data_IF_345390191251
#
_entry.id   IF_345390191251
#
_cell.length_a   1.000
_cell.length_b   1.000
_cell.length_c   1.000
_cell.angle_alpha   90.00
_cell.angle_beta   90.00
_cell.angle_gamma   90.00
#
_symmetry.space_group_name_H-M   'P 1'
#
loop_
_entity.id
_entity.type
_entity.pdbx_description
1 polymer ?
#
# COMPACT_ATOMS: atom_id res chain seq x y z
N UNK A 1 -17.91 -3.20 -20.00
CA UNK A 1 -18.69 -3.52 -18.32
C UNK A 1 -18.89 -4.95 -17.91
N UNK A 2 -17.11 -5.12 -17.17
CA UNK A 2 -16.23 -6.48 -16.97
C UNK A 2 -17.66 -7.39 -16.08
N UNK A 3 -18.73 -6.81 -15.25
CA UNK A 3 -19.74 -7.19 -14.82
C UNK A 3 -20.59 -8.54 -15.34
N UNK A 4 -20.83 -8.03 -16.67
CA UNK A 4 -21.45 -8.81 -17.83
C UNK A 4 -20.77 -10.03 -18.48
N UNK A 5 -19.53 -9.67 -18.20
CA UNK A 5 -18.59 -10.65 -19.01
C UNK A 5 -17.68 -11.62 -18.07
N UNK A 6 -17.99 -11.00 -16.83
CA UNK A 6 -17.19 -12.59 -15.54
C UNK A 6 -17.99 -12.37 -14.37
N UNK A 7 -18.59 -13.55 -14.36
CA UNK A 7 -20.08 -13.82 -12.48
C UNK A 7 -18.97 -13.87 -11.74
N UNK A 8 -17.84 -13.61 -11.58
CA UNK A 8 -17.05 -13.89 -10.04
C UNK A 8 -16.56 -12.46 -10.03
N UNK A 9 -16.95 -11.39 -10.65
CA UNK A 9 -17.04 -10.13 -10.44
C UNK A 9 -18.01 -9.51 -9.58
N UNK A 10 -17.80 -9.20 -8.42
CA UNK A 10 -18.99 -8.93 -7.62
C UNK A 10 -19.63 -7.60 -7.73
N UNK A 11 -20.85 -7.33 -7.91
CA UNK A 11 -21.98 -6.09 -8.27
C UNK A 11 -21.46 -5.28 -7.34
N UNK A 12 -21.56 -5.71 -6.47
CA UNK A 12 -20.92 -4.41 -5.15
C UNK A 12 -19.38 -4.47 -4.92
N UNK A 13 -19.13 -2.58 -4.77
CA UNK A 13 -17.53 -2.43 -4.83
C UNK A 13 -17.35 -2.89 -3.03
N UNK A 14 -18.78 -3.15 -1.96
CA UNK A 14 -18.55 -3.06 -0.55
C UNK A 14 -16.79 -3.47 -0.22
N UNK A 15 -16.43 -4.73 -0.91
CA UNK A 15 -15.29 -5.25 -0.45
C UNK A 15 -14.27 -4.02 -0.46
N UNK A 16 -14.02 -3.72 -1.85
CA UNK A 16 -12.71 -2.57 -1.96
C UNK A 16 -12.94 -1.55 -1.65
N UNK A 17 -14.16 -0.85 -0.77
CA UNK A 17 -14.51 0.26 0.04
C UNK A 17 -14.13 -0.22 1.36
N UNK A 18 -14.68 -1.38 1.77
CA UNK A 18 -14.07 -1.66 3.28
C UNK A 18 -12.59 -1.83 3.21
N UNK A 19 -12.00 -2.30 2.12
CA UNK A 19 -10.37 -2.56 2.42
C UNK A 19 -9.89 -1.02 2.39
N UNK A 20 -10.30 0.12 1.52
CA UNK A 20 -9.88 1.22 1.73
C UNK A 20 -10.41 2.32 2.88
N UNK A 21 -10.67 1.91 3.90
CA UNK A 21 -11.59 2.93 5.07
C UNK A 21 -10.47 2.82 6.01
N UNK A 22 -9.56 2.53 6.02
CA UNK A 22 -8.66 2.38 7.15
C UNK A 22 -7.88 3.31 7.03
N UNK A 23 -7.59 3.40 5.63
CA UNK A 23 -6.40 4.05 4.40
C UNK A 23 -7.15 5.74 4.22
N UNK A 24 -8.99 5.71 4.29
CA UNK A 24 -9.15 7.21 4.27
C UNK A 24 -9.40 7.61 5.66
N UNK A 25 -9.51 6.89 6.61
CA UNK A 25 -9.80 7.62 8.09
C UNK A 25 -8.30 8.06 8.65
N UNK A 26 -7.16 7.47 7.67
CA UNK A 26 -6.14 8.17 7.90
C UNK A 26 -5.62 9.56 7.28
N UNK A 27 -6.18 9.75 6.17
CA UNK A 27 -6.30 11.10 5.52
C UNK A 27 -6.09 12.37 6.22
N UNK A 28 -6.56 12.68 7.49
CA UNK A 28 -6.39 13.60 8.64
C UNK A 28 -4.93 13.76 9.21
N UNK A 29 -4.19 12.79 9.57
CA UNK A 29 -3.16 12.31 9.87
C UNK A 29 -1.38 12.45 8.92
N UNK A 30 -1.96 12.53 7.26
CA UNK A 30 -1.41 12.39 6.55
C UNK A 30 -0.82 13.68 5.83
N UNK A 31 0.22 14.11 6.77
CA UNK A 31 0.86 15.01 6.65
C UNK A 31 1.57 15.75 5.27
N UNK A 32 1.84 14.32 4.75
CA UNK A 32 2.90 13.98 3.53
C UNK A 32 2.01 13.75 2.20
N UNK A 33 0.88 13.46 2.34
CA UNK A 33 0.58 12.90 1.16
C UNK A 33 -0.22 14.25 0.22
N UNK A 34 0.14 15.38 0.41
CA UNK A 34 -0.77 16.38 -0.07
C UNK A 34 -0.17 16.45 -1.81
N UNK A 35 0.93 16.08 -1.82
CA UNK A 35 1.56 15.90 -3.38
C UNK A 35 1.52 14.77 -3.96
N UNK A 36 1.01 14.46 -5.40
CA UNK A 36 1.29 12.59 -5.62
C UNK A 36 2.36 12.05 -5.47
N UNK A 37 3.71 12.18 -5.68
CA UNK A 37 5.05 12.00 -5.03
C UNK A 37 4.63 11.34 -3.62
N UNK A 38 3.95 12.07 -2.74
CA UNK A 38 4.10 12.04 -1.65
C UNK A 38 2.74 10.63 -1.75
N UNK A 39 1.60 10.78 -2.32
CA UNK A 39 0.60 9.54 -2.30
C UNK A 39 0.82 8.49 -2.86
N UNK A 40 1.55 8.44 -4.06
CA UNK A 40 2.45 6.75 -4.34
C UNK A 40 3.39 6.52 -3.46
N UNK A 41 4.26 7.38 -2.74
CA UNK A 41 5.27 7.15 -1.60
C UNK A 41 4.72 6.00 -0.33
N UNK A 42 3.50 6.83 -0.03
CA UNK A 42 2.28 6.24 0.99
C UNK A 42 1.60 5.34 0.44
N UNK A 43 1.22 5.17 -0.97
CA UNK A 43 0.56 3.91 -1.68
C UNK A 43 1.46 2.44 -1.40
N UNK A 44 2.71 3.06 -1.81
CA UNK A 44 4.17 1.98 -1.70
C UNK A 44 3.85 1.08 -0.34
N UNK A 45 4.32 1.57 0.49
CA UNK A 45 4.37 1.46 2.28
C UNK A 45 3.15 0.61 2.55
N UNK A 46 1.15 1.40 2.54
CA UNK A 46 0.70 0.62 2.59
C UNK A 46 0.61 -0.86 1.62
N UNK A 47 1.12 -0.89 0.69
CA UNK A 47 0.63 -2.17 -0.12
C UNK A 47 2.09 -2.93 0.98
N UNK A 48 3.08 -2.69 0.49
CA UNK A 48 4.01 -3.63 1.90
C UNK A 48 3.12 -3.53 3.30
N UNK A 49 2.18 -2.84 4.10
CA UNK A 49 1.52 -3.18 5.75
C UNK A 49 0.18 -4.04 5.35
N UNK A 50 -0.14 -4.36 4.00
CA UNK A 50 -1.26 -5.00 3.60
C UNK A 50 -0.64 -6.52 3.78
N UNK A 51 0.12 -6.24 2.79
CA UNK A 51 0.79 -7.62 2.26
C UNK A 51 1.47 -8.55 3.86
N UNK A 52 1.73 -8.19 4.78
CA UNK A 52 2.73 -8.54 6.04
C UNK A 52 1.05 -9.11 6.82
N UNK A 53 -0.17 -8.62 6.44
CA UNK A 53 -1.69 -8.32 7.32
C UNK A 53 -1.68 -9.62 6.63
N UNK A 54 -1.99 -9.77 5.09
CA UNK A 54 -2.48 -11.02 4.30
C UNK A 54 -1.82 -12.33 4.56
N UNK A 55 -0.19 -12.54 4.65
CA UNK A 55 0.53 -13.64 5.20
C UNK A 55 0.75 -13.78 6.58
N UNK A 56 -0.50 -12.83 7.44
CA UNK A 56 -0.20 -13.17 9.24
C UNK A 56 1.07 -12.82 9.68
N UNK A 57 2.16 -12.00 8.79
CA UNK A 57 3.21 -11.63 9.41
C UNK A 57 2.99 -9.98 10.23
N UNK A 58 3.80 -9.78 11.19
CA UNK A 58 3.76 -8.71 12.00
C UNK A 58 4.37 -7.25 10.91
N UNK A 59 3.25 -6.65 10.52
CA UNK A 59 3.68 -5.40 9.81
C UNK A 59 5.07 -4.59 10.26
N UNK A 60 5.54 -4.27 11.40
CA UNK A 60 6.62 -3.58 12.05
C UNK A 60 7.66 -4.26 11.80
N UNK A 61 7.70 -5.90 12.32
CA UNK A 61 9.20 -6.33 12.03
C UNK A 61 9.04 -6.68 10.57
N UNK A 62 7.84 -6.92 9.79
CA UNK A 62 8.42 -6.89 8.10
C UNK A 62 8.68 -5.93 7.35
N UNK A 63 8.32 -4.87 8.13
CA UNK A 63 8.97 -3.37 7.52
C UNK A 63 10.32 -2.92 7.78
N UNK A 64 10.99 -3.19 9.02
CA UNK A 64 12.20 -3.34 9.82
C UNK A 64 12.78 -4.11 9.21
N UNK A 65 12.12 -5.51 8.50
CA UNK A 65 13.31 -6.52 8.03
C UNK A 65 14.23 -6.00 6.62
N UNK A 66 12.81 -5.38 5.77
CA UNK A 66 12.61 -4.76 4.60
C UNK A 66 13.60 -3.75 4.41
N UNK A 67 13.52 -2.35 5.22
CA UNK A 67 14.80 -1.00 5.46
C UNK A 67 15.95 -2.00 5.70
N UNK A 68 16.32 -3.04 6.93
CA UNK A 68 17.46 -3.24 7.07
C UNK A 68 17.79 -4.63 5.98
N UNK A 69 17.49 -5.35 5.41
CA UNK A 69 18.17 -5.84 4.00
C UNK A 69 17.83 -5.56 2.61
N UNK A 70 17.47 -3.75 2.27
CA UNK A 70 17.68 -2.99 1.41
C UNK A 70 19.19 -3.57 0.91
N UNK A 71 19.07 -4.19 -0.36
CA UNK A 71 20.32 -3.87 -0.97
C UNK A 71 20.40 -2.40 -1.54
N UNK A 72 21.79 -2.04 -1.41
CA UNK A 72 22.55 -0.51 -1.16
C UNK A 72 21.85 -0.36 -2.95
N UNK A 73 21.16 0.34 -3.10
CA UNK A 73 21.25 1.04 -4.32
C UNK A 73 22.32 2.26 -4.53
N UNK A 74 23.23 2.08 -5.55
CA UNK A 74 24.39 2.63 -5.61
C UNK A 74 23.70 3.71 -6.55
N UNK A 75 23.02 4.68 -5.93
CA UNK A 75 23.03 6.34 -7.04
C UNK A 75 23.57 6.15 -7.58
N UNK A 76 23.88 6.55 -8.73
CA UNK A 76 24.65 7.41 -9.73
C UNK A 76 24.78 8.66 -9.69
N UNK A 77 24.35 9.11 -8.75
CA UNK A 77 24.83 10.21 -8.79
C UNK A 77 25.92 11.10 -7.79
N UNK A 78 27.03 10.61 -8.27
CA UNK A 78 28.27 10.26 -7.51
C UNK A 78 29.55 10.04 -7.89
N UNK A 79 29.40 9.24 -9.02
CA UNK A 79 30.77 8.74 -9.99
C UNK A 79 30.95 10.16 -10.97
#
# INVERSE_FOLDING_TARGET
MTYLEDGRCSLSNNMSGNSIRSVVAGRKNWIFSDTMDGAEASMGIYTIAEMAKLHGLDPYKYMKYILEQRPTYKTSWGD
#
